data_IF_910159659912
#
_entry.id   IF_910159659912
#
_cell.length_a   1.000
_cell.length_b   1.000
_cell.length_c   1.000
_cell.angle_alpha   90.00
_cell.angle_beta   90.00
_cell.angle_gamma   90.00
#
_symmetry.space_group_name_H-M   'P 1'
#
loop_
_entity.id
_entity.type
_entity.pdbx_description
1 polymer ?
#
# COMPACT_ATOMS: atom_id res chain seq x y z
N UNK A 1 -2.28 -17.99 -3.52
CA UNK A 1 -2.82 -17.00 -2.70
C UNK A 1 -1.86 -16.06 -1.63
N UNK A 2 -1.10 -14.94 -1.91
CA UNK A 2 -0.58 -14.40 -0.68
C UNK A 2 -1.20 -12.75 -0.43
N UNK A 3 -2.05 -13.31 0.51
CA UNK A 3 -3.18 -12.08 1.55
C UNK A 3 -1.67 -11.56 2.37
N UNK A 4 -1.16 -10.35 1.99
CA UNK A 4 -0.45 -9.97 3.27
C UNK A 4 -1.61 -9.31 4.10
N UNK A 5 -0.74 -9.57 5.08
CA UNK A 5 -1.78 -9.16 6.36
C UNK A 5 -1.96 -7.50 6.07
N UNK A 6 -3.20 -6.91 6.38
CA UNK A 6 -3.73 -5.70 6.60
C UNK A 6 -2.70 -4.90 7.83
N UNK A 7 -2.20 -4.58 7.07
CA UNK A 7 -1.11 -3.55 8.75
C UNK A 7 -1.89 -2.26 8.40
N UNK A 8 -2.53 -2.02 10.16
CA UNK A 8 -3.54 -0.88 10.27
C UNK A 8 -1.97 0.19 9.91
N UNK A 9 -3.07 0.75 8.86
CA UNK A 9 -2.66 2.30 9.25
C UNK A 9 -2.97 3.40 10.47
N UNK A 10 -2.08 3.36 11.47
CA UNK A 10 -2.70 3.99 12.54
C UNK A 10 -2.16 5.36 12.58
N UNK A 11 -2.76 6.59 13.42
CA UNK A 11 -2.33 7.49 13.42
C UNK A 11 -2.82 8.73 12.31
N UNK A 12 -4.22 7.84 11.80
CA UNK A 12 -4.80 8.82 10.89
C UNK A 12 -5.92 9.91 11.48
N UNK A 13 -5.44 11.09 11.15
CA UNK A 13 -6.85 12.07 11.84
C UNK A 13 -8.06 12.23 11.07
N UNK A 14 -8.95 11.90 12.74
CA UNK A 14 -10.61 12.01 12.11
C UNK A 14 -11.01 12.88 11.53
N UNK A 15 -10.75 14.15 10.93
CA UNK A 15 -11.27 14.80 9.81
C UNK A 15 -10.41 14.39 8.37
N UNK A 16 -9.16 13.71 8.51
CA UNK A 16 -8.66 12.59 7.47
C UNK A 16 -9.90 11.63 7.37
N UNK A 17 -10.44 10.37 7.89
CA UNK A 17 -10.97 9.85 7.96
C UNK A 17 -12.27 10.19 7.46
N UNK A 18 -12.33 11.21 7.86
CA UNK A 18 -14.18 11.60 7.71
C UNK A 18 -14.46 11.83 5.89
N UNK A 19 -13.35 12.81 5.33
CA UNK A 19 -13.29 13.21 4.22
C UNK A 19 -13.03 11.73 3.23
N UNK A 20 -12.21 10.80 3.78
CA UNK A 20 -11.83 9.44 2.96
C UNK A 20 -13.22 8.84 2.81
N UNK A 21 -14.10 8.83 4.13
CA UNK A 21 -15.35 8.24 4.06
C UNK A 21 -16.43 9.05 2.75
N UNK A 22 -15.83 10.33 3.35
CA UNK A 22 -16.86 11.12 1.65
C UNK A 22 -16.65 11.14 0.60
N UNK A 23 -15.11 10.60 0.04
CA UNK A 23 -14.84 10.97 -1.02
C UNK A 23 -15.06 9.13 -1.96
N UNK A 24 -14.73 8.11 -0.85
CA UNK A 24 -15.15 6.49 -0.82
C UNK A 24 -17.07 6.83 -1.22
N UNK A 25 -17.77 7.48 -0.84
CA UNK A 25 -19.10 7.37 -0.59
C UNK A 25 -19.30 7.90 -2.39
N UNK A 26 -18.55 9.15 -2.18
CA UNK A 26 -19.05 9.96 -4.19
C UNK A 26 -18.87 8.93 -4.96
N UNK A 27 -18.09 8.50 -4.95
CA UNK A 27 -17.10 7.19 -6.05
C UNK A 27 -17.97 5.56 -5.72
N UNK A 28 -18.85 5.49 -4.66
CA UNK A 28 -19.71 3.90 -4.56
C UNK A 28 -18.67 2.94 -4.08
N UNK A 29 -17.47 3.33 -3.52
CA UNK A 29 -16.35 2.10 -3.39
C UNK A 29 -16.40 2.28 -2.02
N UNK A 30 -15.63 0.99 -1.50
CA UNK A 30 -15.39 1.11 0.17
C UNK A 30 -13.69 1.98 -0.26
N UNK A 31 -13.92 2.49 1.78
CA UNK A 31 -12.65 3.25 1.63
C UNK A 31 -11.50 2.14 1.61
N UNK A 32 -11.10 1.20 1.55
CA UNK A 32 -10.18 -0.01 1.30
C UNK A 32 -9.64 0.25 -0.02
N UNK A 33 -10.65 -0.05 -0.55
CA UNK A 33 -10.45 0.40 -2.66
C UNK A 33 -9.98 1.29 -3.05
N UNK A 34 -10.54 2.44 -2.73
CA UNK A 34 -10.28 3.71 -2.77
C UNK A 34 -8.51 4.22 -2.50
N UNK A 35 -8.09 3.82 -1.32
CA UNK A 35 -7.03 3.95 -0.61
C UNK A 35 -6.12 3.33 -1.37
N UNK A 36 -6.37 1.77 -1.95
CA UNK A 36 -5.42 0.74 -2.34
C UNK A 36 -5.04 1.66 -3.35
N UNK A 37 -6.34 1.61 -4.35
CA UNK A 37 -6.06 2.77 -5.86
C UNK A 37 -4.98 3.67 -5.72
N UNK A 38 -5.47 4.74 -4.61
CA UNK A 38 -4.84 5.92 -4.37
C UNK A 38 -3.23 5.55 -4.25
N UNK A 39 -2.55 4.08 -3.21
CA UNK A 39 -1.72 4.36 -2.65
C UNK A 39 -0.29 3.65 -4.00
N UNK A 40 -1.29 2.96 -4.66
CA UNK A 40 -0.63 2.20 -5.70
C UNK A 40 -0.35 3.06 -6.68
N UNK A 41 -1.55 4.03 -7.73
CA UNK A 41 -1.22 5.05 -8.52
C UNK A 41 0.49 5.81 -8.09
N UNK A 42 0.18 6.50 -6.72
CA UNK A 42 1.06 6.94 -5.66
C UNK A 42 2.60 6.30 -6.11
N UNK A 43 2.63 4.84 -5.84
CA UNK A 43 3.71 4.71 -5.79
C UNK A 43 4.27 3.89 -7.69
N UNK A 44 3.79 3.97 -8.47
CA UNK A 44 4.13 3.62 -9.76
C UNK A 44 4.05 5.26 -10.14
N UNK A 45 3.60 6.54 -10.15
CA UNK A 45 4.57 7.43 -9.73
C UNK A 45 5.82 8.09 -9.14
N UNK A 46 5.82 7.47 -8.28
CA UNK A 46 6.75 8.15 -7.28
C UNK A 46 8.11 6.53 -8.34
N UNK A 47 8.10 5.45 -8.74
CA UNK A 47 8.49 4.50 -9.11
C UNK A 47 9.05 5.26 -10.95
N UNK A 48 8.17 5.57 -11.45
CA UNK A 48 8.59 6.45 -13.20
C UNK A 48 9.53 7.87 -12.31
N UNK A 49 9.20 8.32 -11.46
CA UNK A 49 10.40 9.85 -10.96
C UNK A 49 11.68 9.00 -10.19
N UNK A 50 11.89 7.78 -10.24
CA UNK A 50 13.13 6.76 -9.95
C UNK A 50 12.96 7.27 -8.34
N UNK A 51 12.17 7.43 -7.60
CA UNK A 51 11.84 7.71 -6.12
C UNK A 51 12.16 5.93 -5.77
N UNK A 52 11.03 5.29 -6.13
CA UNK A 52 11.27 4.18 -5.57
C UNK A 52 11.73 3.52 -6.67
N UNK A 53 12.60 2.84 -6.34
CA UNK A 53 13.37 1.07 -7.23
C UNK A 53 12.84 0.13 -7.01
N UNK A 54 11.64 -0.60 -7.71
CA UNK A 54 11.23 -1.97 -7.46
C UNK A 54 11.87 -2.39 -7.00
N UNK A 55 11.79 -2.71 -5.99
CA UNK A 55 12.36 -3.71 -5.07
C UNK A 55 12.24 -4.79 -5.70
N UNK A 56 14.00 -4.69 -5.77
CA UNK A 56 14.84 -6.33 -5.65
C UNK A 56 14.36 -6.86 -5.06
N UNK A 57 13.45 -8.19 -5.53
CA UNK A 57 13.08 -9.24 -4.66
C UNK A 57 14.48 -9.99 -3.92
N UNK A 58 14.30 -10.11 -2.57
CA UNK A 58 15.78 -10.07 -1.63
C UNK A 58 15.07 -11.28 -2.04
N UNK A 59 15.65 -12.04 -2.82
CA UNK A 59 15.34 -13.75 -2.62
C UNK A 59 16.49 -13.77 -1.91
N UNK A 60 15.99 -14.23 -0.22
CA UNK A 60 16.65 -15.09 0.84
C UNK A 60 17.49 -16.01 0.06
N UNK A 61 18.55 -16.30 -0.12
CA UNK A 61 19.39 -17.38 -0.21
C UNK A 61 19.09 -18.31 1.43
N UNK A 62 18.49 -19.21 0.65
CA UNK A 62 17.73 -20.01 1.49
C UNK A 62 19.22 -20.58 2.34
N UNK A 63 18.59 -21.01 3.85
CA UNK A 63 19.22 -21.26 4.64
C UNK A 63 20.95 -21.99 4.40
N UNK A 64 21.39 -21.32 4.93
CA UNK A 64 22.87 -21.76 4.78
C UNK A 64 23.26 -22.75 5.52
N UNK A 65 23.55 -24.33 5.06
CA UNK A 65 23.74 -24.91 5.80
C UNK A 65 25.27 -25.37 6.52
N UNK A 66 25.27 -25.06 7.77
CA UNK A 66 26.34 -25.40 8.49
C UNK A 66 26.38 -26.40 9.47
N UNK A 67 26.35 -27.61 8.52
CA UNK A 67 26.91 -28.90 9.27
C UNK A 67 26.50 -29.87 8.04
#
# INVERSE_FOLDING_TARGET
>A
MVEAPCSFIRDISRSTLFRLKMAAAAEQRTVKDLVLELIEGKIQEMEKKGYCRKGNEQKNPGPVEWL
#
